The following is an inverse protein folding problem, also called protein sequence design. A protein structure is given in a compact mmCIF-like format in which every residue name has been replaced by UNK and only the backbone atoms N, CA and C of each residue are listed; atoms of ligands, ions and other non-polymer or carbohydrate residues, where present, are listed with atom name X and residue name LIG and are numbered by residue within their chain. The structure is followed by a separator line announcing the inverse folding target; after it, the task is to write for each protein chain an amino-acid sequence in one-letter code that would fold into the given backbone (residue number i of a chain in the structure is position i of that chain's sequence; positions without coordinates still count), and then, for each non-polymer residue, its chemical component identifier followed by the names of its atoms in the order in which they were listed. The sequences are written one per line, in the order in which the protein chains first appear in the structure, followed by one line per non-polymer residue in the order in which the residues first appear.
data_IF_000948427346
#
_entry.id   IF_000948427346
#
_cell.length_a   1.000
_cell.length_b   1.000
_cell.length_c   1.000
_cell.angle_alpha   90.00
_cell.angle_beta   90.00
_cell.angle_gamma   90.00
#
_symmetry.space_group_name_H-M   'P 1'
#
loop_
_entity.id
_entity.type
_entity.pdbx_description
1 polymer ?
#
# COMPACT_ATOMS: atom_id res chain seq x y z
N UNK A 1 40.09 -7.60 -0.14
CA UNK A 1 39.28 -8.73 0.48
C UNK A 1 38.07 -7.53 1.12
N UNK A 2 36.85 -8.11 0.89
CA UNK A 2 35.87 -7.36 1.72
C UNK A 2 35.60 -7.53 3.35
N UNK A 3 35.70 -5.89 3.81
CA UNK A 3 35.98 -5.45 5.45
C UNK A 3 35.02 -6.29 6.30
N UNK A 4 33.46 -6.58 5.75
CA UNK A 4 32.43 -7.93 6.26
C UNK A 4 32.25 -8.66 5.41
N UNK A 5 31.92 -10.30 5.91
CA UNK A 5 32.06 -11.12 5.44
C UNK A 5 30.48 -11.40 5.05
N UNK A 6 29.78 -10.93 6.04
CA UNK A 6 28.18 -10.89 6.29
C UNK A 6 27.30 -10.26 5.46
N UNK A 7 26.77 -11.48 4.62
CA UNK A 7 25.72 -10.87 3.37
C UNK A 7 24.25 -11.79 3.73
N UNK A 8 23.14 -11.03 3.12
CA UNK A 8 22.17 -11.41 3.60
C UNK A 8 21.21 -11.26 2.17
N UNK A 9 20.82 -12.78 1.66
CA UNK A 9 20.39 -13.20 0.66
C UNK A 9 19.06 -13.15 1.19
N UNK A 10 17.24 -12.02 0.25
CA UNK A 10 16.11 -11.83 0.37
C UNK A 10 15.69 -13.46 -0.17
N UNK A 11 15.03 -13.73 0.59
CA UNK A 11 14.25 -15.44 0.14
C UNK A 11 12.61 -14.92 -0.23
N UNK A 12 11.68 -15.10 -1.08
CA UNK A 12 10.92 -15.13 -1.89
C UNK A 12 9.97 -16.09 -0.61
N UNK A 13 8.72 -15.68 -0.20
CA UNK A 13 7.97 -16.83 1.06
C UNK A 13 7.51 -18.05 0.19
N UNK A 14 7.26 -17.66 -1.10
CA UNK A 14 6.66 -19.02 -1.92
C UNK A 14 8.08 -20.13 -2.08
N UNK A 15 9.05 -19.59 -1.87
CA UNK A 15 10.12 -20.52 -2.09
C UNK A 15 10.77 -21.48 -0.79
N UNK A 16 9.48 -21.13 -0.07
CA UNK A 16 9.36 -21.75 1.48
C UNK A 16 8.36 -22.87 1.72
N UNK A 17 8.62 -24.04 1.47
CA UNK A 17 7.99 -25.20 1.67
C UNK A 17 8.32 -26.37 1.72
N UNK A 18 7.35 -27.80 2.02
CA UNK A 18 7.42 -28.49 2.68
C UNK A 18 8.48 -28.97 1.52
N UNK A 19 9.22 -29.89 1.75
CA UNK A 19 10.08 -31.17 1.34
C UNK A 19 9.13 -31.95 -0.08
N UNK A 20 9.14 -31.76 -1.00
CA UNK A 20 8.84 -32.84 -1.91
C UNK A 20 7.20 -32.41 -2.06
N UNK A 21 6.82 -31.36 -1.93
CA UNK A 21 5.44 -30.93 -1.76
C UNK A 21 4.43 -31.61 -0.88
N UNK A 22 4.96 -32.39 0.23
CA UNK A 22 4.19 -32.79 1.04
C UNK A 22 3.35 -32.42 1.74
N UNK A 23 2.44 -32.64 2.17
CA UNK A 23 1.20 -32.33 3.15
C UNK A 23 1.78 -32.28 4.56
N UNK A 24 1.14 -30.63 5.23
CA UNK A 24 2.00 -30.18 6.37
C UNK A 24 1.34 -31.50 7.60
N UNK A 25 2.41 -31.56 8.79
CA UNK A 25 3.13 -32.56 9.57
C UNK A 25 2.85 -32.07 10.92
N UNK A 26 2.83 -33.06 12.32
CA UNK A 26 2.93 -32.13 13.18
C UNK A 26 4.08 -31.51 13.78
N UNK A 27 5.40 -31.90 12.52
CA UNK A 27 6.72 -31.30 13.15
C UNK A 27 7.03 -30.69 12.03
N UNK A 28 6.39 -30.31 10.79
CA UNK A 28 6.75 -29.61 9.65
C UNK A 28 5.54 -29.16 8.82
N UNK A 29 5.76 -27.43 9.03
CA UNK A 29 4.07 -27.05 8.63
C UNK A 29 4.68 -25.94 7.27
N UNK A 30 4.18 -26.11 6.13
CA UNK A 30 4.66 -24.49 5.11
C UNK A 30 5.71 -24.15 5.44
N UNK A 31 6.86 -25.67 4.79
CA UNK A 31 8.14 -25.39 4.86
C UNK A 31 9.35 -24.95 6.65
N UNK A 32 8.48 -24.74 7.53
CA UNK A 32 8.89 -24.64 8.61
C UNK A 32 9.29 -25.72 9.26
N UNK A 33 10.60 -26.02 9.91
CA UNK A 33 10.30 -27.14 11.03
C UNK A 33 10.09 -26.73 12.39
N UNK A 34 9.14 -27.47 13.20
CA UNK A 34 8.87 -27.12 14.53
C UNK A 34 9.61 -28.23 15.48
N UNK A 35 9.66 -27.61 17.22
CA UNK A 35 10.11 -28.73 18.20
C UNK A 35 8.54 -28.93 18.25
N UNK A 36 8.76 -29.50 19.49
CA UNK A 36 7.28 -29.68 20.06
C UNK A 36 6.94 -28.79 21.28
N UNK A 37 7.60 -27.83 21.38
CA UNK A 37 7.14 -26.09 22.05
C UNK A 37 6.49 -25.66 20.59
N UNK A 38 6.43 -25.57 19.69
CA UNK A 38 6.38 -24.56 18.60
C UNK A 38 7.69 -24.06 17.85
N UNK A 39 8.35 -23.69 18.86
CA UNK A 39 9.95 -22.70 18.17
C UNK A 39 9.84 -23.59 16.98
N UNK A 40 10.72 -22.28 15.81
CA UNK A 40 11.24 -22.67 14.19
C UNK A 40 12.34 -23.41 14.38
N UNK A 41 12.84 -24.76 14.08
CA UNK A 41 14.20 -24.91 14.46
C UNK A 41 15.16 -25.04 12.91
N UNK A 42 13.86 -24.67 11.74
CA UNK A 42 14.55 -24.83 10.63
C UNK A 42 13.83 -24.31 9.60
N UNK A 43 14.35 -24.04 8.43
CA UNK A 43 13.10 -23.39 7.19
C UNK A 43 13.90 -24.73 5.70
N UNK A 44 12.72 -24.96 5.26
CA UNK A 44 12.96 -25.74 4.44
C UNK A 44 13.09 -24.32 2.95
N UNK A 45 13.97 -24.66 2.31
CA UNK A 45 13.66 -23.22 0.73
C UNK A 45 14.10 -24.26 -0.23
N UNK A 46 13.33 -23.99 -1.18
CA UNK A 46 13.42 -24.74 -2.59
C UNK A 46 14.15 -23.98 -3.39
N UNK A 47 15.02 -24.25 -4.65
CA UNK A 47 15.52 -23.67 -5.39
C UNK A 47 14.78 -23.14 -6.13
N UNK A 48 15.69 -21.68 -6.78
CA UNK A 48 14.84 -21.01 -8.12
C UNK A 48 14.81 -21.78 -9.35
N UNK A 49 13.40 -22.31 -9.74
CA UNK A 49 13.28 -22.73 -10.74
C UNK A 49 12.79 -22.06 -12.11
N UNK A 50 13.02 -20.47 -11.40
CA UNK A 50 11.95 -19.86 -12.26
C UNK A 50 12.67 -19.73 -13.74
N UNK A 51 12.37 -19.77 -15.21
CA UNK A 51 10.50 -20.00 -15.24
C UNK A 51 10.05 -21.35 -15.55
N UNK A 52 10.92 -22.44 -14.74
CA UNK A 52 10.52 -24.03 -14.87
C UNK A 52 9.30 -24.35 -13.59
N UNK A 53 8.51 -24.12 -14.00
CA UNK A 53 7.53 -24.78 -12.79
C UNK A 53 7.86 -25.69 -11.77
N UNK A 54 8.80 -26.26 -11.47
CA UNK A 54 9.23 -27.28 -10.38
C UNK A 54 10.20 -27.15 -9.79
N UNK A 55 10.89 -26.52 -9.15
CA UNK A 55 12.19 -26.57 -8.11
C UNK A 55 11.74 -28.06 -7.28
N UNK A 56 13.02 -28.91 -7.97
CA UNK A 56 13.25 -30.16 -7.67
C UNK A 56 13.55 -30.98 -6.14
N UNK A 57 14.65 -29.51 -5.68
CA UNK A 57 15.67 -29.45 -4.49
C UNK A 57 15.40 -28.40 -3.27
N UNK A 58 14.99 -28.99 -2.27
CA UNK A 58 14.84 -27.93 -1.01
C UNK A 58 16.06 -27.91 -0.38
N UNK A 59 16.71 -27.23 0.00
CA UNK A 59 18.04 -26.84 0.86
C UNK A 59 17.38 -26.24 2.48
N UNK A 60 17.91 -27.44 3.01
CA UNK A 60 17.46 -27.20 4.45
C UNK A 60 18.69 -26.10 5.38
N UNK A 61 17.77 -25.03 6.19
CA UNK A 61 18.49 -23.71 6.73
C UNK A 61 18.41 -23.86 8.05
N UNK A 62 19.05 -24.04 8.99
CA UNK A 62 19.17 -23.81 10.32
C UNK A 62 18.41 -22.56 10.69
N UNK A 63 17.92 -21.81 12.06
CA UNK A 63 17.24 -21.11 12.39
C UNK A 63 18.57 -19.97 12.32
N UNK A 64 19.43 -21.05 13.45
CA UNK A 64 20.49 -20.25 14.34
C UNK A 64 21.73 -21.24 13.95
N UNK A 65 22.81 -20.74 13.56
CA UNK A 65 23.95 -21.36 13.29
C UNK A 65 24.48 -21.65 14.75
N UNK A 66 25.49 -22.91 14.92
CA UNK A 66 26.30 -23.08 15.91
C UNK A 66 26.97 -21.83 16.67
N UNK A 67 26.38 -21.17 17.87
CA UNK A 67 27.18 -20.05 18.63
C UNK A 67 25.79 -18.90 18.84
N UNK A 68 24.28 -19.21 18.25
CA UNK A 68 23.94 -18.20 18.38
C UNK A 68 23.35 -17.26 17.16
N UNK A 69 24.16 -17.16 16.39
CA UNK A 69 23.78 -16.57 15.18
C UNK A 69 22.45 -16.86 14.31
N UNK A 70 21.64 -16.37 14.00
CA UNK A 70 20.81 -16.33 13.37
C UNK A 70 21.32 -16.62 11.77
N UNK A 71 20.64 -17.76 10.93
CA UNK A 71 21.39 -18.41 9.50
C UNK A 71 19.96 -17.62 8.72
N UNK A 72 18.69 -17.58 9.49
CA UNK A 72 17.78 -17.30 8.46
C UNK A 72 16.98 -16.96 9.53
N UNK A 73 16.58 -15.42 9.08
CA UNK A 73 16.08 -14.47 9.56
C UNK A 73 14.52 -14.23 9.43
N UNK A 74 13.29 -14.86 9.93
CA UNK A 74 11.95 -14.77 9.33
C UNK A 74 11.41 -13.84 10.39
N UNK A 75 10.50 -13.17 10.06
CA UNK A 75 10.11 -11.84 11.20
C UNK A 75 8.55 -12.05 10.08
N UNK A 76 7.62 -12.48 11.06
CA UNK A 76 6.25 -12.42 10.81
C UNK A 76 5.04 -11.98 12.22
N UNK A 77 4.18 -11.53 11.90
CA UNK A 77 3.17 -10.77 13.23
C UNK A 77 1.98 -12.38 13.44
N UNK A 78 2.30 -13.09 14.07
CA UNK A 78 1.17 -14.37 14.71
C UNK A 78 -0.11 -13.50 15.03
N UNK A 79 -1.33 -14.25 14.03
CA UNK A 79 -2.29 -13.81 14.61
C UNK A 79 -3.21 -14.69 14.83
N UNK A 80 -3.34 -16.02 15.11
CA UNK A 80 -3.47 -17.31 15.54
C UNK A 80 -2.43 -18.16 16.33
N UNK A 81 -2.68 -19.20 17.47
CA UNK A 81 -2.15 -19.90 17.71
C UNK A 81 -1.56 -21.24 16.70
N UNK A 82 -0.24 -21.89 16.72
CA UNK A 82 0.23 -22.51 16.06
C UNK A 82 0.61 -21.93 14.79
N UNK A 83 0.21 -20.67 14.32
CA UNK A 83 0.84 -20.31 12.80
C UNK A 83 2.74 -19.92 13.12
N UNK A 84 2.51 -20.76 11.72
CA UNK A 84 4.31 -20.84 11.38
C UNK A 84 4.89 -19.62 10.34
N UNK A 85 4.14 -19.33 9.79
CA UNK A 85 4.02 -17.99 8.86
C UNK A 85 3.20 -17.33 8.66
N UNK A 86 3.51 -15.83 8.28
CA UNK A 86 2.33 -14.60 8.42
C UNK A 86 1.22 -15.08 6.93
N UNK A 87 0.01 -14.82 7.66
CA UNK A 87 -1.05 -14.35 6.41
C UNK A 87 -1.22 -13.82 5.62
N UNK A 88 -1.94 -13.61 4.80
CA UNK A 88 -2.14 -12.57 3.76
C UNK A 88 -3.02 -11.76 4.48
N UNK A 89 -2.72 -10.30 4.36
CA UNK A 89 -3.93 -9.73 4.73
C UNK A 89 -4.72 -9.34 3.98
N UNK A 90 -4.69 -9.93 2.57
CA UNK A 90 -6.08 -9.34 1.62
C UNK A 90 -7.34 -10.63 1.90
N UNK A 91 -6.95 -11.49 2.68
CA UNK A 91 -8.02 -12.51 2.74
C UNK A 91 -9.59 -12.21 3.62
N UNK A 92 -9.21 -10.81 4.37
CA UNK A 92 -10.19 -10.47 5.15
C UNK A 92 -11.24 -9.35 3.83
N UNK A 93 -10.77 -9.59 3.17
CA UNK A 93 -11.15 -8.35 1.38
C UNK A 93 -11.60 -8.85 0.62
N UNK A 94 -11.28 -10.19 0.26
CA UNK A 94 -10.89 -11.02 -0.92
C UNK A 94 -12.28 -11.05 -1.77
N UNK A 95 -13.32 -10.96 -1.10
CA UNK A 95 -14.96 -11.35 -1.51
C UNK A 95 -15.28 -10.38 -1.96
N UNK A 96 -15.05 -8.83 -1.25
CA UNK A 96 -15.42 -7.51 -2.13
C UNK A 96 -14.52 -7.03 -2.74
N UNK A 97 -13.08 -6.92 -3.11
CA UNK A 97 -12.50 -7.40 -4.13
C UNK A 97 -13.00 -7.76 -5.56
N UNK A 98 -13.66 -9.21 -5.33
CA UNK A 98 -13.78 -10.04 -6.48
C UNK A 98 -15.52 -9.15 -6.87
N UNK A 99 -15.95 -8.82 -5.88
CA UNK A 99 -17.46 -8.30 -6.21
C UNK A 99 -17.05 -6.58 -7.19
N UNK A 100 -15.93 -6.10 -6.46
CA UNK A 100 -15.81 -5.06 -7.28
C UNK A 100 -15.54 -5.13 -8.73
N UNK A 101 -14.42 -6.34 -8.79
CA UNK A 101 -14.37 -6.38 -10.42
C UNK A 101 -15.08 -7.23 -11.12
N UNK A 102 -16.28 -7.75 -10.65
CA UNK A 102 -17.51 -8.10 -11.30
C UNK A 102 -18.62 -7.19 -11.34
N UNK A 103 -18.38 -6.09 -10.59
CA UNK A 103 -19.25 -4.81 -10.59
C UNK A 103 -18.42 -4.10 -11.96
N UNK A 104 -17.43 -3.96 -11.93
CA UNK A 104 -16.72 -3.11 -12.73
C UNK A 104 -16.93 -3.42 -14.44
N UNK A 105 -16.46 -4.72 -14.58
CA UNK A 105 -17.13 -5.44 -15.56
C UNK A 105 -18.76 -5.50 -16.51
N UNK A 106 -19.60 -5.82 -15.07
CA UNK A 106 -20.94 -5.32 -15.48
C UNK A 106 -21.46 -4.15 -16.01
N UNK A 107 -20.59 -3.08 -15.52
CA UNK A 107 -20.85 -2.02 -15.46
C UNK A 107 -20.65 -1.51 -17.26
N UNK A 108 -19.22 -2.15 -17.34
CA UNK A 108 -18.68 -2.32 -18.91
C UNK A 108 -19.57 -2.64 -20.05
N UNK A 109 -19.86 -3.85 -18.93
CA UNK A 109 -20.60 -4.54 -20.42
C UNK A 109 -22.12 -3.63 -20.40
N UNK A 110 -22.74 -3.17 -19.51
CA UNK A 110 -23.98 -2.38 -19.97
C UNK A 110 -23.74 -1.29 -20.39
N UNK A 111 -22.72 -0.24 -20.56
CA UNK A 111 -22.54 0.34 -21.09
C UNK A 111 -22.03 0.21 -22.64
N UNK A 112 -21.67 -0.76 -22.93
CA UNK A 112 -21.51 -1.45 -24.02
C UNK A 112 -22.63 -1.72 -24.77
N UNK A 113 -23.36 -2.38 -24.10
CA UNK A 113 -24.65 -2.90 -24.75
C UNK A 113 -25.93 -1.24 -24.62
N UNK A 114 -26.05 -0.76 -23.98
CA UNK A 114 -26.47 0.49 -24.09
C UNK A 114 -26.12 1.28 -24.87
N UNK A 115 -25.08 1.25 -25.15
CA UNK A 115 -24.14 2.26 -26.72
C UNK A 115 -24.91 1.39 -27.94
N UNK A 116 -24.96 0.07 -27.72
CA UNK A 116 -25.06 -0.75 -28.85
C UNK A 116 -26.81 -0.70 -29.26
N UNK A 117 -27.51 -0.94 -28.23
CA UNK A 117 -29.03 -0.91 -28.56
C UNK A 117 -29.02 0.72 -28.37
N UNK A 118 -28.92 1.44 -29.62
CA UNK A 118 -29.19 3.04 -29.72
C UNK A 118 -30.68 3.64 -29.66
N UNK A 119 -31.14 2.46 -30.43
CA UNK A 119 -32.35 2.35 -31.00
C UNK A 119 -33.18 0.94 -31.02
N UNK A 120 -34.40 0.53 -30.63
CA UNK A 120 -35.16 -0.45 -30.46
C UNK A 120 -36.44 -0.07 -31.64
N UNK A 121 -36.66 -1.13 -32.26
CA UNK A 121 -38.26 -0.74 -33.34
C UNK A 121 -39.08 -1.91 -32.34
N UNK A 122 -39.74 -1.13 -32.10
CA UNK A 122 -41.61 -1.98 -31.39
C UNK A 122 -42.64 -1.93 -32.85
N UNK A 123 -43.05 -3.48 -32.86
CA UNK A 123 -43.86 -3.42 -34.14
C UNK A 123 -45.27 -4.22 -33.42
N UNK A 124 -46.42 -2.92 -33.75
CA UNK A 124 -47.80 -3.75 -33.56
C UNK A 124 -47.98 -4.80 -34.50
N UNK A 125 -47.92 -5.94 -33.50
CA UNK A 125 -48.32 -6.84 -34.04
C UNK A 125 -49.57 -7.76 -33.03
N UNK A 126 -50.70 -7.49 -34.16
CA UNK A 126 -51.64 -8.16 -33.48
C UNK A 126 -51.44 -9.85 -32.95
N UNK A 127 -51.87 -10.23 -31.94
CA UNK A 127 -51.72 -11.29 -30.73
C UNK A 127 -51.86 -12.50 -31.88
N UNK A 128 -53.00 -12.72 -32.46
CA UNK A 128 -52.70 -14.12 -33.14
C UNK A 128 -51.78 -14.13 -34.39
N UNK A 129 -50.93 -13.17 -34.55
CA UNK A 129 -49.75 -12.77 -35.74
C UNK A 129 -48.58 -13.50 -35.20
N UNK A 130 -48.83 -12.47 -34.04
CA UNK A 130 -47.07 -12.99 -32.97
C UNK A 130 -47.25 -14.34 -32.74
N UNK A 131 -48.68 -14.87 -32.07
CA UNK A 131 -48.26 -16.23 -31.81
C UNK A 131 -47.96 -16.96 -32.94
N UNK A 132 -48.19 -17.17 -33.76
CA UNK A 132 -48.00 -17.94 -35.26
C UNK A 132 -46.73 -17.30 -35.38
N UNK A 133 -45.99 -16.77 -35.49
CA UNK A 133 -44.71 -16.55 -35.49
C UNK A 133 -43.69 -17.38 -34.11
N UNK A 134 -44.45 -17.04 -33.03
CA UNK A 134 -43.48 -17.31 -31.82
C UNK A 134 -43.53 -19.41 -31.77
N UNK A 135 -45.25 -19.72 -31.79
CA UNK A 135 -45.03 -21.42 -32.13
C UNK A 135 -45.03 -22.19 -33.17
N UNK A 136 -44.46 -21.31 -34.11
CA UNK A 136 -44.04 -21.96 -35.20
C UNK A 136 -45.59 -22.69 -36.15
N UNK A 137 -45.86 -22.03 -37.32
CA UNK A 137 -47.27 -22.15 -38.04
C UNK A 137 -47.27 -23.95 -38.83
N UNK A 138 -48.27 -24.34 -37.81
CA UNK A 138 -49.14 -25.74 -37.76
C UNK A 138 -49.66 -25.98 -39.11
N UNK A 139 -50.41 -25.08 -40.21
CA UNK A 139 -50.39 -25.25 -41.25
C UNK A 139 -50.12 -24.85 -42.31
N UNK A 140 -49.93 -25.94 -43.39
CA UNK A 140 -49.50 -25.21 -44.70
C UNK A 140 -49.68 -23.76 -45.24
N UNK A 141 -50.94 -23.11 -45.21
CA UNK A 141 -51.22 -21.80 -45.53
C UNK A 141 -50.77 -21.12 -44.37
N UNK A 142 -50.54 -21.26 -43.15
CA UNK A 142 -49.87 -20.32 -42.11
C UNK A 142 -48.35 -20.30 -42.68
N UNK A 143 -47.49 -20.75 -43.08
CA UNK A 143 -46.29 -20.89 -43.74
C UNK A 143 -46.29 -19.92 -44.68
N UNK A 144 -47.03 -20.22 -45.95
CA UNK A 144 -47.22 -19.34 -46.91
C UNK A 144 -47.17 -17.75 -46.79
N UNK A 145 -48.13 -17.56 -45.81
CA UNK A 145 -48.95 -16.27 -45.47
C UNK A 145 -47.59 -15.68 -44.74
N UNK A 146 -46.69 -16.10 -43.49
CA UNK A 146 -45.82 -15.94 -42.91
C UNK A 146 -44.40 -15.92 -43.80
N UNK A 147 -43.97 -16.67 -45.05
CA UNK A 147 -43.27 -16.09 -45.79
C UNK A 147 -43.19 -15.67 -46.78
N UNK A 148 -44.64 -15.41 -47.17
CA UNK A 148 -44.83 -13.84 -48.35
C UNK A 148 -44.68 -12.84 -46.96
N UNK A 149 -45.31 -12.88 -45.84
CA UNK A 149 -44.93 -11.39 -44.69
C UNK A 149 -43.74 -11.75 -44.69
N UNK A 150 -42.49 -11.90 -44.24
CA UNK A 150 -41.24 -11.84 -44.33
C UNK A 150 -40.43 -11.17 -45.60
N UNK A 151 -40.92 -11.72 -46.36
CA UNK A 151 -40.48 -11.18 -47.65
C UNK A 151 -40.57 -9.87 -48.30
N UNK A 152 -42.09 -9.72 -48.07
CA UNK A 152 -42.56 -8.33 -47.99
C UNK A 152 -41.67 -6.97 -47.07
N UNK A 153 -41.61 -7.49 -45.56
CA UNK A 153 -40.67 -6.93 -44.96
C UNK A 153 -39.26 -6.99 -45.14
N UNK A 154 -38.81 -7.50 -45.32
CA UNK A 154 -37.35 -7.98 -45.93
C UNK A 154 -37.01 -6.75 -47.24
N UNK A 155 -38.18 -6.83 -48.52
CA UNK A 155 -38.00 -5.96 -49.42
C UNK A 155 -37.99 -4.86 -49.37
N UNK A 156 -39.33 -4.29 -48.25
CA UNK A 156 -39.08 -2.75 -47.88
C UNK A 156 -38.42 -2.52 -46.60
N UNK A 157 -37.06 -3.16 -46.42
CA UNK A 157 -35.95 -2.66 -45.55
C UNK A 157 -34.88 -2.56 -46.08
N UNK A 158 -34.92 -3.12 -46.98
CA UNK A 158 -33.76 -3.32 -48.13
C UNK A 158 -33.62 -1.97 -49.02
N UNK A 159 -34.92 -1.51 -49.78
CA UNK A 159 -35.28 -0.55 -50.48
C UNK A 159 -35.07 0.91 -49.62
N UNK A 160 -35.57 1.32 -48.30
CA UNK A 160 -34.93 2.55 -47.91
C UNK A 160 -33.91 3.14 -47.16
N UNK A 161 -32.80 3.12 -47.60
CA UNK A 161 -31.59 3.64 -46.98
C UNK A 161 -31.96 5.35 -46.66
N UNK A 162 -32.93 5.66 -46.08
CA UNK A 162 -32.79 7.43 -46.08
C UNK A 162 -31.99 7.67 -45.22
N UNK A 163 -30.91 8.50 -45.50
CA UNK A 163 -29.59 9.50 -45.25
C UNK A 163 -29.89 10.38 -44.74
N UNK A 164 -30.05 10.99 -44.21
CA UNK A 164 -29.89 13.12 -43.77
C UNK A 164 -28.52 13.01 -42.64
N UNK A 165 -27.88 13.88 -43.30
CA UNK A 165 -26.00 14.47 -42.62
C UNK A 165 -25.02 13.25 -42.00
N UNK A 166 -25.03 12.44 -43.27
CA UNK A 166 -24.19 11.29 -42.94
C UNK A 166 -24.74 10.28 -41.58
N UNK A 167 -26.06 10.16 -40.86
CA UNK A 167 -26.68 9.59 -39.70
C UNK A 167 -27.72 8.69 -40.94
N UNK A 168 -27.58 7.16 -40.61
CA UNK A 168 -29.01 6.17 -40.90
C UNK A 168 -29.87 6.87 -40.70
N UNK A 169 -31.29 7.68 -41.06
CA UNK A 169 -32.12 7.30 -40.23
C UNK A 169 -32.76 5.99 -41.06
N UNK A 170 -33.59 5.29 -39.96
CA UNK A 170 -33.95 4.39 -40.15
C UNK A 170 -35.51 4.51 -41.18
N UNK A 171 -36.28 4.19 -41.84
CA UNK A 171 -37.50 4.37 -42.09
C UNK A 171 -38.21 3.43 -41.77
N UNK A 172 -39.14 3.51 -41.03
CA UNK A 172 -39.75 2.45 -40.51
C UNK A 172 -41.22 1.94 -41.29
N UNK A 173 -41.60 0.67 -41.12
CA UNK A 173 -43.08 0.41 -41.96
C UNK A 173 -44.37 0.75 -41.14
N UNK A 174 -45.23 1.61 -41.37
CA UNK A 174 -46.90 1.78 -41.32
C UNK A 174 -47.24 0.74 -39.65
N UNK A 175 -46.81 1.42 -38.61
CA UNK A 175 -47.38 0.85 -37.59
C UNK A 175 -46.12 0.36 -36.32
N UNK A 176 -44.73 0.64 -37.11
CA UNK A 176 -43.31 0.40 -36.35
C UNK A 176 -43.29 1.48 -35.70
N UNK A 177 -42.94 1.70 -34.50
CA UNK A 177 -42.25 2.90 -33.61
C UNK A 177 -40.72 2.83 -33.27
N UNK A 178 -40.19 3.81 -33.25
CA UNK A 178 -38.71 3.86 -33.17
C UNK A 178 -38.55 4.58 -31.82
N UNK A 179 -38.07 3.60 -30.72
CA UNK A 179 -37.66 4.01 -29.54
C UNK A 179 -36.37 4.37 -29.50
N UNK A 180 -36.09 5.63 -29.68
CA UNK A 180 -34.39 5.57 -29.05
C UNK A 180 -34.51 5.61 -27.76
N UNK A 181 -33.61 4.82 -27.50
CA UNK A 181 -33.11 4.54 -25.73
C UNK A 181 -32.07 5.35 -25.72
N UNK A 182 -32.28 6.74 -25.43
CA UNK A 182 -31.36 7.29 -24.59
C UNK A 182 -30.41 6.42 -23.58
N UNK A 183 -29.53 6.32 -23.69
CA UNK A 183 -28.33 6.15 -22.42
C UNK A 183 -29.04 6.71 -21.39
N UNK A 184 -29.98 6.43 -20.41
CA UNK A 184 -30.01 6.86 -19.52
C UNK A 184 -29.05 6.74 -18.72
N UNK A 185 -28.76 7.50 -17.12
CA UNK A 185 -27.28 8.46 -17.01
C UNK A 185 -26.93 7.31 -16.75
N UNK A 186 -25.46 7.20 -17.05
CA UNK A 186 -24.88 6.53 -16.41
C UNK A 186 -23.99 5.77 -15.20
N UNK A 187 -24.46 6.51 -14.30
CA UNK A 187 -24.14 6.63 -12.94
C UNK A 187 -25.53 6.58 -12.17
N UNK A 188 -26.65 5.69 -12.63
CA UNK A 188 -27.18 4.77 -11.43
C UNK A 188 -26.63 4.12 -9.81
N UNK A 189 -26.09 5.27 -9.10
CA UNK A 189 -25.56 4.75 -7.70
C UNK A 189 -24.10 4.31 -8.07
N UNK A 190 -23.41 3.77 -9.23
CA UNK A 190 -22.75 3.46 -9.56
C UNK A 190 -21.14 3.25 -8.59
N UNK A 191 -21.25 4.68 -9.03
CA UNK A 191 -20.26 5.67 -7.70
C UNK A 191 -20.10 5.34 -6.53
N UNK A 192 -21.48 5.82 -6.04
CA UNK A 192 -21.08 5.75 -4.68
C UNK A 192 -21.05 3.96 -3.97
N UNK A 193 -21.79 3.46 -5.12
CA UNK A 193 -21.62 1.61 -4.44
C UNK A 193 -19.80 1.29 -5.07
N UNK A 194 -19.61 1.43 -5.98
CA UNK A 194 -17.93 1.75 -6.09
C UNK A 194 -16.90 1.88 -4.97
N UNK A 195 -17.64 2.95 -4.52
CA UNK A 195 -16.70 3.78 -3.60
C UNK A 195 -17.11 3.39 -1.60
N UNK A 196 -18.08 2.46 -1.62
CA UNK A 196 -18.56 2.00 -0.65
C UNK A 196 -17.79 0.57 -0.25
N UNK A 197 -18.09 -0.05 -1.43
CA UNK A 197 -16.88 -1.04 -1.78
C UNK A 197 -15.59 -0.98 -1.27
N UNK A 198 -15.01 -0.10 -1.81
CA UNK A 198 -13.54 0.43 -1.90
C UNK A 198 -13.15 0.75 -0.13
N UNK A 199 -13.86 1.69 0.20
CA UNK A 199 -14.09 1.92 1.74
C UNK A 199 -14.04 0.55 2.32
N UNK A 200 -14.72 -0.23 2.49
CA UNK A 200 -14.57 -1.55 3.03
C UNK A 200 -13.58 -2.18 2.81
N UNK A 201 -13.34 -2.32 1.55
CA UNK A 201 -11.71 -2.80 1.29
C UNK A 201 -10.05 -2.00 1.80
N UNK A 202 -10.21 -1.04 2.35
CA UNK A 202 -9.48 0.37 2.87
C UNK A 202 -9.91 -0.03 4.26
N UNK A 203 -10.68 -0.23 4.78
CA UNK A 203 -10.75 -0.92 6.17
C UNK A 203 -10.15 -1.95 6.53
N UNK A 204 -10.30 -2.98 5.59
CA UNK A 204 -9.99 -4.26 6.10
C UNK A 204 -8.32 -4.45 6.21
N UNK A 205 -8.01 -3.36 5.15
CA UNK A 205 -6.36 -3.53 4.99
C UNK A 205 -5.93 -2.42 5.92
N UNK A 206 -6.57 -1.74 6.68
CA UNK A 206 -6.14 -0.76 7.93
C UNK A 206 -5.31 0.24 7.27
N UNK A 207 -5.80 0.88 5.91
CA UNK A 207 -5.70 2.27 5.18
C UNK A 207 -6.86 3.03 4.95
N UNK A 208 -6.52 4.07 4.83
CA UNK A 208 -7.95 4.98 4.90
C UNK A 208 -8.69 5.20 2.86
N UNK A 209 -9.73 5.49 2.80
CA UNK A 209 -10.29 5.16 1.60
C UNK A 209 -9.46 6.25 0.64
N UNK A 210 -9.14 7.59 0.99
CA UNK A 210 -8.17 8.18 0.64
C UNK A 210 -7.08 8.04 -0.09
N UNK A 211 -6.35 7.30 0.81
CA UNK A 211 -4.77 6.74 0.63
C UNK A 211 -5.30 5.47 -0.41
N UNK A 212 -6.00 4.75 -0.44
CA UNK A 212 -6.68 3.66 -1.16
C UNK A 212 -6.33 3.93 -2.86
N UNK A 213 -8.14 4.97 -2.97
CA UNK A 213 -7.93 5.69 -4.02
C UNK A 213 -7.69 6.53 -4.57
N UNK A 214 -6.20 7.37 -3.88
CA UNK A 214 -6.02 8.43 -4.09
C UNK A 214 -6.83 9.67 -4.68
N UNK A 215 -8.43 9.65 -4.02
CA UNK A 215 -8.92 10.55 -4.64
C UNK A 215 -9.41 11.46 -3.27
N UNK A 216 -8.94 13.24 -2.91
CA UNK A 216 -9.37 13.67 -1.91
C UNK A 216 -10.15 14.66 -2.35
N UNK A 217 -11.26 14.76 -3.22
CA UNK A 217 -12.06 15.34 -4.07
C UNK A 217 -12.46 16.02 -3.13
N UNK A 218 -12.87 15.43 -2.10
CA UNK A 218 -14.34 15.63 -1.10
C UNK A 218 -13.64 15.95 0.53
N UNK A 219 -12.37 15.93 0.66
CA UNK A 219 -11.50 15.88 2.21
C UNK A 219 -11.16 17.66 2.22
N UNK A 220 -11.81 17.76 3.43
CA UNK A 220 -11.36 19.15 4.31
C UNK A 220 -9.75 18.76 4.73
N UNK A 221 -9.26 19.96 5.04
CA UNK A 221 -7.75 19.64 5.58
C UNK A 221 -7.85 19.06 6.89
N UNK A 222 -8.74 19.22 7.63
CA UNK A 222 -8.56 18.40 9.26
C UNK A 222 -8.98 16.93 8.75
N UNK A 223 -9.75 16.59 8.08
CA UNK A 223 -10.16 15.91 8.29
C UNK A 223 -9.20 15.02 7.33
N UNK A 224 -8.48 15.26 6.18
CA UNK A 224 -6.89 14.89 5.12
C UNK A 224 -5.33 14.46 6.59
N UNK A 225 -6.09 15.20 7.61
CA UNK A 225 -4.82 15.45 8.90
C UNK A 225 -4.77 14.20 9.82
N UNK A 226 -6.81 13.78 10.00
CA UNK A 226 -7.10 12.72 10.68
C UNK A 226 -6.44 11.51 9.85
N UNK A 227 -7.17 11.51 8.71
CA UNK A 227 -7.20 10.09 8.13
C UNK A 227 -5.28 9.99 8.06
N UNK A 228 -4.30 10.53 7.52
CA UNK A 228 -2.94 10.66 7.32
C UNK A 228 -2.40 9.73 8.64
N UNK A 229 -3.07 10.60 10.35
CA UNK A 229 -2.26 10.26 11.58
C UNK A 229 -2.88 9.01 11.69
N UNK A 230 -4.22 8.99 11.24
CA UNK A 230 -4.71 7.51 11.25
C UNK A 230 -3.67 6.25 10.92
N UNK A 231 -3.75 6.39 9.51
CA UNK A 231 -2.74 5.51 8.46
C UNK A 231 -1.41 5.84 9.06
N UNK A 232 -0.62 6.60 9.42
CA UNK A 232 0.77 6.89 9.72
C UNK A 232 0.86 5.93 11.30
N UNK A 233 -0.18 5.98 12.10
CA UNK A 233 -0.17 4.90 13.35
C UNK A 233 -0.02 3.55 12.96
N UNK A 234 -0.98 3.13 12.07
CA UNK A 234 -1.03 1.84 11.71
C UNK A 234 0.16 1.50 10.91
N UNK A 235 0.94 2.13 10.29
CA UNK A 235 2.09 1.97 9.14
C UNK A 235 3.39 2.14 9.93
N UNK A 236 3.67 2.63 11.54
CA UNK A 236 4.09 2.31 12.47
C UNK A 236 4.51 1.39 13.30
N UNK A 237 3.20 1.15 13.89
CA UNK A 237 2.94 -0.28 14.67
C UNK A 237 3.42 -1.47 13.67
N UNK A 238 3.47 -1.48 11.83
CA UNK A 238 4.18 -2.65 11.20
C UNK A 238 5.36 -2.66 10.88
N UNK A 239 6.04 -1.27 10.97
CA UNK A 239 7.13 -1.08 10.60
C UNK A 239 8.18 -0.94 11.93
N UNK A 240 7.30 -1.18 13.48
CA UNK A 240 8.09 -1.69 14.77
C UNK A 240 8.36 -3.27 14.29
N UNK A 241 7.41 -3.49 14.29
CA UNK A 241 7.48 -5.30 14.48
C UNK A 241 7.70 -5.96 12.98
N UNK A 242 7.69 -5.30 12.09
CA UNK A 242 8.34 -6.37 10.85
C UNK A 242 9.52 -5.55 10.21
N UNK A 243 9.84 -4.59 10.09
CA UNK A 243 10.99 -3.67 9.36
C UNK A 243 11.97 -3.70 10.46
N UNK A 244 11.92 -2.87 11.91
CA UNK A 244 12.53 -2.90 12.88
C UNK A 244 13.54 -3.85 13.35
N UNK A 245 12.63 -5.22 13.90
CA UNK A 245 12.74 -6.31 14.03
C UNK A 245 13.96 -7.21 12.70
N UNK A 246 13.75 -6.62 11.70
CA UNK A 246 14.51 -7.67 10.84
C UNK A 246 15.08 -6.99 10.51
N UNK A 247 15.58 -5.67 10.77
CA UNK A 247 16.97 -4.51 10.36
C UNK A 247 17.41 -4.94 11.98
N UNK A 248 17.17 -4.93 13.02
CA UNK A 248 17.86 -5.37 13.97
C UNK A 248 18.34 -6.57 14.29
N UNK A 249 17.57 -7.29 13.50
CA UNK A 249 18.46 -9.04 13.29
C UNK A 249 19.60 -8.91 12.76
N UNK A 250 19.29 -8.30 11.21
CA UNK A 250 20.28 -8.15 10.65
C UNK A 250 21.60 -7.31 10.97
N UNK A 251 21.45 -5.98 11.69
CA UNK A 251 22.25 -5.43 12.71
C UNK A 251 23.34 -6.67 13.17
N UNK A 252 22.16 -6.87 14.32
CA UNK A 252 23.14 -7.82 15.08
C UNK A 252 24.64 -9.01 14.69
N UNK A 253 23.85 -9.32 13.22
CA UNK A 253 24.77 -10.20 12.57
C UNK A 253 26.03 -9.32 11.86
N UNK A 254 25.60 -8.54 12.04
CA UNK A 254 26.90 -7.63 11.26
C UNK A 254 27.92 -6.91 12.86
N UNK A 255 27.06 -6.63 13.40
CA UNK A 255 27.76 -6.19 14.84
C UNK A 255 28.45 -6.97 15.36
N UNK A 256 28.58 -8.34 15.18
CA UNK A 256 28.61 -9.55 15.49
C UNK A 256 30.20 -10.16 14.77
N UNK A 257 30.15 -9.80 13.48
CA UNK A 257 31.39 -9.68 13.19
C UNK A 257 32.02 -8.36 13.60
N UNK A 258 31.72 -7.40 13.30
CA UNK A 258 32.59 -6.05 13.49
C UNK A 258 33.24 -5.95 14.69
N UNK A 259 32.88 -7.06 15.57
CA UNK A 259 33.34 -7.03 17.38
C UNK A 259 34.49 -8.52 16.91
N UNK A 260 34.14 -9.34 16.63
CA UNK A 260 35.33 -10.42 16.09
C UNK A 260 36.32 -10.04 15.81
N UNK A 261 35.81 -8.85 14.23
CA UNK A 261 36.93 -8.16 13.58
C UNK A 261 37.88 -7.14 14.26
N UNK A 262 37.43 -6.98 15.12
CA UNK A 262 38.03 -5.41 16.25
C UNK A 262 37.80 -4.71 15.60
N UNK A 263 36.87 -4.46 14.41
CA UNK A 263 36.71 -2.83 14.17
C UNK A 263 35.92 -2.25 15.10
N UNK A 264 34.59 -2.72 15.81
CA UNK A 264 34.18 -2.13 17.00
C UNK A 264 34.49 -3.07 18.13
N UNK A 265 35.24 -2.23 19.03
CA UNK A 265 35.86 -2.33 20.55
C UNK A 265 34.75 -2.66 21.43
N UNK A 266 34.02 -3.07 22.17
CA UNK A 266 33.37 -3.73 23.40
C UNK A 266 33.83 -2.59 24.94
N UNK A 267 33.32 -2.00 25.26
CA UNK A 267 33.84 -1.14 26.45
C UNK A 267 34.67 -2.24 27.16
N UNK A 268 35.76 -2.01 27.88
CA UNK A 268 36.71 -2.76 29.15
C UNK A 268 36.07 -2.99 30.27
N UNK A 269 35.05 -2.27 30.57
CA UNK A 269 34.11 -2.39 31.95
C UNK A 269 32.95 -3.03 31.72
N UNK A 270 32.92 -3.81 30.59
CA UNK A 270 31.38 -4.20 30.05
C UNK A 270 31.11 -5.33 31.58
N UNK A 271 29.76 -5.95 31.55
CA UNK A 271 29.69 -6.77 32.82
C UNK A 271 29.44 -7.85 31.63
N UNK A 272 28.83 -8.18 30.70
CA UNK A 272 28.10 -8.89 30.09
C UNK A 272 29.03 -8.88 28.63
N UNK A 273 29.42 -10.01 27.80
CA UNK A 273 30.26 -10.66 26.52
C UNK A 273 28.58 -10.24 25.41
N UNK A 274 29.14 -10.14 24.19
CA UNK A 274 28.09 -9.78 23.16
C UNK A 274 27.17 -10.70 23.18
N UNK A 275 27.38 -12.08 23.45
CA UNK A 275 26.56 -13.09 23.28
C UNK A 275 25.71 -13.15 24.53
N UNK A 276 26.09 -13.23 25.94
CA UNK A 276 25.26 -12.77 26.59
C UNK A 276 24.05 -11.99 27.27
N UNK A 277 24.73 -10.60 26.15
CA UNK A 277 23.28 -9.86 26.59
C UNK A 277 23.28 -8.66 24.85
N UNK A 278 23.13 -10.05 23.84
CA UNK A 278 22.64 -9.39 22.70
C UNK A 278 21.96 -8.55 22.32
N UNK A 279 20.92 -8.71 22.63
CA UNK A 279 19.82 -7.87 22.89
C UNK A 279 19.93 -5.93 23.09
N UNK A 280 20.64 -6.12 24.55
CA UNK A 280 21.16 -5.02 25.52
C UNK A 280 22.11 -4.24 23.93
N UNK A 281 23.38 -5.41 23.69
CA UNK A 281 24.12 -4.19 22.11
C UNK A 281 23.34 -4.21 21.17
N UNK A 282 22.13 -4.79 20.96
CA UNK A 282 21.67 -4.12 19.81
C UNK A 282 20.43 -3.50 19.79
N UNK A 283 20.14 -2.81 21.13
CA UNK A 283 19.35 -2.00 21.39
C UNK A 283 19.54 -0.83 20.55
N UNK A 284 18.74 -0.50 19.22
CA UNK A 284 18.86 0.37 18.29
C UNK A 284 17.14 0.89 18.05
N UNK A 285 17.04 2.40 17.55
CA UNK A 285 16.05 2.48 16.99
C UNK A 285 16.23 2.71 15.30
N UNK A 286 15.47 2.58 14.49
CA UNK A 286 15.27 2.75 13.29
C UNK A 286 14.28 3.67 12.66
N UNK A 287 15.10 4.65 12.48
CA UNK A 287 15.17 6.29 11.75
C UNK A 287 14.21 5.41 10.07
N UNK A 288 13.38 5.78 9.83
CA UNK A 288 12.35 5.25 8.87
C UNK A 288 11.87 6.81 7.60
N UNK A 289 11.43 6.50 6.72
CA UNK A 289 10.98 7.53 5.91
C UNK A 289 9.74 8.66 7.00
N UNK A 290 10.27 9.95 6.71
CA UNK A 290 9.55 10.91 7.72
C UNK A 290 8.03 10.57 7.45
N UNK A 291 7.26 11.53 8.32
CA UNK A 291 5.87 11.65 7.99
C UNK A 291 5.67 12.84 7.45
N UNK A 292 4.74 12.81 6.15
CA UNK A 292 4.60 14.36 5.46
C UNK A 292 4.04 15.41 6.45
N UNK A 293 4.90 16.17 6.19
CA UNK A 293 3.81 17.79 6.98
C UNK A 293 2.81 18.13 6.12
N UNK A 294 1.32 18.26 6.78
CA UNK A 294 0.25 18.75 5.82
C UNK A 294 0.25 20.45 5.89
N UNK A 295 0.55 20.91 7.37
CA UNK A 295 0.57 21.96 7.17
C UNK A 295 2.47 22.10 8.28
N UNK A 296 3.16 22.85 7.35
CA UNK A 296 4.18 22.67 8.05
C UNK A 296 4.53 23.71 9.14
N UNK A 297 4.13 24.75 9.35
CA UNK A 297 4.28 25.80 9.99
C UNK A 297 3.91 24.83 11.56
N UNK A 298 2.30 24.79 11.56
CA UNK A 298 1.90 24.49 12.75
C UNK A 298 2.38 23.30 13.27
N UNK A 299 3.48 21.97 12.72
CA UNK A 299 4.25 21.31 12.91
C UNK A 299 5.22 21.71 13.40
N UNK A 300 6.22 22.13 13.13
CA UNK A 300 7.07 22.70 13.21
C UNK A 300 6.92 23.99 14.88
N UNK A 301 5.93 24.88 15.00
CA UNK A 301 5.53 25.14 16.15
C UNK A 301 5.09 24.09 17.21
N UNK A 302 4.37 22.67 16.93
CA UNK A 302 4.62 22.08 17.99
C UNK A 302 5.53 21.25 18.16
N UNK A 303 6.39 21.14 17.44
CA UNK A 303 7.75 20.35 17.76
C UNK A 303 8.37 21.38 18.58
N UNK A 304 8.63 22.32 18.65
CA UNK A 304 9.50 23.54 19.12
C UNK A 304 8.91 23.83 20.06
N UNK A 305 7.46 24.17 20.44
CA UNK A 305 6.58 23.90 22.11
C UNK A 305 7.13 22.69 22.73
N UNK A 306 7.09 21.33 22.27
CA UNK A 306 7.44 20.43 22.66
C UNK A 306 8.77 20.09 23.86
N UNK A 307 10.16 20.34 22.50
CA UNK A 307 10.88 20.48 22.96
C UNK A 307 11.33 21.29 24.14
N UNK A 308 10.42 22.57 24.48
CA UNK A 308 10.78 23.31 24.87
C UNK A 308 9.93 23.18 26.29
N UNK A 309 8.68 22.73 25.92
CA UNK A 309 8.41 22.31 27.37
C UNK A 309 8.84 21.04 28.09
N UNK A 310 10.12 19.85 27.26
CA UNK A 310 11.19 19.09 27.69
C UNK A 310 9.77 17.75 27.75
N UNK A 311 8.85 18.13 27.03
CA UNK A 311 8.11 16.45 26.60
C UNK A 311 9.10 16.07 25.52
N UNK A 312 9.65 16.64 24.68
CA UNK A 312 9.98 15.68 23.62
C UNK A 312 11.56 16.05 23.59
N UNK A 313 12.54 15.42 23.05
CA UNK A 313 14.04 15.40 22.22
C UNK A 313 13.87 15.50 20.73
N UNK A 314 15.20 16.33 20.73
CA UNK A 314 15.31 16.60 18.64
C UNK A 314 15.81 15.58 18.46
N UNK A 315 16.33 14.45 18.79
CA UNK A 315 16.06 13.03 18.48
C UNK A 315 14.76 12.19 17.93
N UNK A 316 13.79 12.62 18.92
CA UNK A 316 12.77 12.15 18.72
C UNK A 316 11.88 13.17 17.55
N UNK A 317 12.48 14.41 17.78
CA UNK A 317 10.95 14.96 16.42
C UNK A 317 11.85 15.09 15.13
N UNK A 318 13.21 15.13 15.23
CA UNK A 318 13.75 14.82 13.96
C UNK A 318 13.57 13.59 13.10
N UNK A 319 13.65 12.26 14.10
CA UNK A 319 12.71 11.21 14.02
C UNK A 319 11.79 11.23 13.17
N UNK A 320 10.51 11.89 13.43
CA UNK A 320 9.18 11.65 12.93
C UNK A 320 9.65 12.45 11.86
N UNK A 321 10.59 13.39 11.17
CA UNK A 321 11.18 13.40 10.03
C UNK A 321 11.49 12.87 9.06
N UNK A 322 12.12 11.77 9.77
CA UNK A 322 12.82 10.67 9.00
C UNK A 322 14.59 11.16 8.86
N UNK A 323 14.70 11.98 9.31
CA UNK A 323 16.08 12.90 9.49
C UNK A 323 16.71 12.22 11.28
N UNK A 324 18.25 11.85 11.38
CA UNK A 324 18.94 11.82 12.46
C UNK A 324 19.28 13.69 12.88
N UNK A 325 19.32 13.50 14.24
CA UNK A 325 19.49 15.03 15.03
C UNK A 325 21.15 15.12 14.91
N UNK A 326 21.61 13.97 14.89
CA UNK A 326 23.23 14.29 14.85
C UNK A 326 23.82 14.41 14.00
N UNK A 327 23.34 13.85 12.38
CA UNK A 327 23.66 14.24 10.98
C UNK A 327 23.19 15.97 10.82
N UNK A 328 22.41 16.57 11.14
CA UNK A 328 21.57 17.65 11.32
C UNK A 328 22.82 18.32 12.29
N UNK A 329 23.01 18.27 13.48
CA UNK A 329 23.55 18.86 14.21
C UNK A 329 24.99 19.36 13.67
N UNK A 330 25.57 18.53 13.00
CA UNK A 330 26.70 17.89 12.19
C UNK A 330 26.70 18.84 11.14
N UNK A 331 25.78 19.10 10.28
CA UNK A 331 26.00 19.77 9.16
C UNK A 331 25.88 21.10 9.80
N UNK A 332 24.78 21.73 10.53
CA UNK A 332 24.41 22.39 10.99
C UNK A 332 25.95 24.17 11.42
N UNK A 333 26.61 22.91 12.34
CA UNK A 333 28.17 22.98 12.77
C UNK A 333 28.84 23.37 11.54
N UNK A 334 29.09 22.46 10.59
CA UNK A 334 29.86 22.78 8.81
C UNK A 334 29.36 24.10 8.13
N UNK A 335 28.39 24.42 8.12
CA UNK A 335 27.66 25.75 7.42
C UNK A 335 27.70 26.76 8.40
N UNK A 336 27.78 26.41 9.30
CA UNK A 336 28.07 27.86 10.72
C UNK A 336 29.61 27.70 10.24
N UNK A 337 30.62 27.35 9.92
CA UNK A 337 32.00 27.54 9.73
C UNK A 337 32.10 28.34 8.62
N UNK A 338 31.53 27.44 7.24
CA UNK A 338 31.54 28.01 5.72
C UNK A 338 31.39 29.45 5.77
N UNK A 339 30.50 29.35 6.30
CA UNK A 339 29.23 30.51 6.20
C UNK A 339 30.18 32.12 6.64
N UNK A 340 30.83 31.54 7.85
CA UNK A 340 31.81 32.47 8.89
C UNK A 340 33.16 32.58 7.41
N UNK A 341 33.52 31.94 7.18
CA UNK A 341 34.89 31.78 6.08
C UNK A 341 34.62 33.02 4.85
N UNK A 342 33.10 32.44 4.65
CA UNK A 342 32.62 32.84 3.24
C UNK A 342 32.06 34.89 3.42
N UNK A 343 32.27 35.44 4.90
CA UNK A 343 31.81 36.71 5.34
C UNK A 343 29.90 36.54 5.06
N UNK A 344 29.39 35.35 5.12
CA UNK A 344 28.10 35.04 4.92
C UNK A 344 27.49 35.60 6.65
N UNK A 345 26.24 36.45 6.42
CA UNK A 345 25.53 36.31 7.77
C UNK A 345 24.96 35.50 8.17
N UNK A 346 24.92 35.17 9.49
CA UNK A 346 24.36 34.12 10.32
C UNK A 346 22.61 34.26 9.76
N UNK A 347 22.47 32.80 9.42
CA UNK A 347 20.61 32.84 9.24
C UNK A 347 19.47 33.73 10.05
N UNK A 348 18.83 34.51 9.60
CA UNK A 348 18.03 35.68 10.21
C UNK A 348 17.56 35.50 12.04
N UNK A 349 17.17 33.69 12.09
CA UNK A 349 17.08 33.62 13.80
C UNK A 349 18.36 33.94 14.65
N UNK A 350 19.57 33.36 14.62
CA UNK A 350 20.40 33.62 14.74
C UNK A 350 20.92 35.21 15.20
N UNK A 351 20.91 35.94 13.85
CA UNK A 351 20.99 37.36 13.81
C UNK A 351 20.26 37.94 15.05
N UNK A 352 18.87 37.72 14.96
CA UNK A 352 18.03 38.26 15.73
C UNK A 352 18.63 37.64 17.32
N UNK A 353 18.70 36.94 17.46
CA UNK A 353 18.93 36.55 18.42
C UNK A 353 20.13 36.99 19.05
N UNK A 354 21.39 37.19 18.61
CA UNK A 354 22.44 37.88 18.81
C UNK A 354 22.10 39.57 18.88
N UNK A 355 21.26 40.23 17.86
CA UNK A 355 20.77 41.63 18.40
C UNK A 355 20.15 42.04 19.66
N UNK A 356 19.14 40.81 20.14
CA UNK A 356 18.58 40.36 21.84
C UNK A 356 19.47 40.67 22.87
N UNK A 357 20.80 40.14 22.61
CA UNK A 357 21.69 39.66 23.56
C UNK A 357 22.44 40.92 23.50
N UNK A 358 22.88 41.25 22.39
CA UNK A 358 23.75 43.04 22.41
C UNK A 358 22.91 43.86 22.95
N UNK A 359 21.67 43.78 22.93
CA UNK A 359 20.69 44.84 23.52
C UNK A 359 20.51 44.55 25.33
N UNK A 360 20.36 43.15 25.75
CA UNK A 360 20.29 42.67 27.30
C UNK A 360 21.75 43.33 27.53
N UNK A 361 22.87 43.17 27.05
CA UNK A 361 24.37 43.35 27.46
C UNK A 361 24.35 45.19 28.00
N UNK A 362 23.61 45.38 26.82
CA UNK A 362 24.11 47.46 26.96
C UNK A 362 22.56 47.62 27.62
N UNK A 363 21.87 47.14 27.94
CA UNK A 363 21.04 47.51 29.09
C UNK A 363 20.95 47.41 30.65
N UNK A 364 22.20 46.08 30.79
CA UNK A 364 22.92 45.81 31.98
C UNK A 364 24.05 46.30 32.12
N UNK A 365 24.89 47.05 31.60
CA UNK A 365 26.08 47.65 32.00
C UNK A 365 25.52 49.35 32.15
N UNK A 366 24.20 49.85 31.61
CA UNK A 366 23.54 51.08 31.63
C UNK A 366 22.58 51.09 33.16
N UNK A 367 22.38 49.80 33.85
CA UNK A 367 22.00 49.30 35.06
C UNK A 367 23.15 49.88 35.53
N UNK A 368 24.17 49.00 35.70
CA UNK A 368 25.26 48.98 36.72
C UNK A 368 25.49 50.69 36.80
N UNK A 369 25.99 50.90 35.74
CA UNK A 369 26.30 52.07 35.62
C UNK A 369 25.21 53.77 36.44
N UNK A 370 24.34 53.15 36.57
CA UNK A 370 23.53 53.80 37.26
C UNK A 370 23.11 53.22 39.12
N UNK A 371 23.90 52.26 39.73
CA UNK A 371 23.62 51.78 40.80
C UNK A 371 24.77 52.19 41.20
N UNK A 372 26.11 52.42 40.80
CA UNK A 372 27.10 52.90 41.16
C UNK A 372 27.42 54.33 41.17
#
# INVERSE_FOLDING_TARGET
SRLFRTQFRMVSPKRISNPNNTGDSRNCRAGVQINDSGAALGYYVSEDGYPGWMPQKWTWIPRELPGGRASFIHVFEPVEDGQTRGANVFYSVMEQMKMLDTLQNTQLQSAIVKAMYAATIESELDTQSAMDFILGANSQEQRERLTGWIGEIAAYYAAAPVRLGGAKVPHLMPGDSLNLQTAQDTDNGYSVFEQSLLRYIAAGLGVSYEQLSRNYAQMSYSTARASANESWAHFMGRRKFVASRQASQMFLCWLEEAIVRRVVTLPSKARFSFQEARSAWGNCDWIGSGRMAIDGLKEVQEAVMLIEAGLSTYEKECAKRGDDYQEIFAQQVRETMERREAGLKPPAWAAAAFESGLRQSTEEEKSDSRAA
#
